data_IF_045663003448
#
_entry.id   IF_045663003448
#
_cell.length_a   1.000
_cell.length_b   1.000
_cell.length_c   1.000
_cell.angle_alpha   90.00
_cell.angle_beta   90.00
_cell.angle_gamma   90.00
#
_symmetry.space_group_name_H-M   'P 1'
#
loop_
_entity.id
_entity.type
_entity.pdbx_description
1 polymer ?
#
# COMPACT_ATOMS: atom_id res chain seq x y z
N UNK A 1 -29.93 10.47 9.84
CA UNK A 1 -28.50 10.15 10.36
C UNK A 1 -27.67 8.75 9.86
N UNK A 2 -28.32 7.89 9.37
CA UNK A 2 -28.17 6.75 8.95
C UNK A 2 -27.68 6.66 7.55
N UNK A 3 -28.62 7.64 6.65
CA UNK A 3 -28.47 8.10 5.06
C UNK A 3 -27.39 8.32 5.19
N UNK A 4 -27.09 9.63 5.68
CA UNK A 4 -25.75 10.19 5.21
C UNK A 4 -24.19 9.49 5.57
N UNK A 5 -24.30 8.67 6.89
CA UNK A 5 -23.25 7.68 6.87
C UNK A 5 -23.07 6.68 5.58
N UNK A 6 -24.38 6.11 5.44
CA UNK A 6 -24.25 4.87 3.97
C UNK A 6 -23.87 5.90 3.23
N UNK A 7 -24.31 7.08 2.34
CA UNK A 7 -23.79 7.79 1.26
C UNK A 7 -22.46 8.20 1.34
N UNK A 8 -21.92 8.22 2.42
CA UNK A 8 -20.73 8.99 2.69
C UNK A 8 -19.41 7.32 2.63
N UNK A 9 -19.92 6.67 2.90
CA UNK A 9 -19.57 5.11 2.65
C UNK A 9 -19.19 4.31 1.60
N UNK A 10 -20.59 4.47 0.81
CA UNK A 10 -20.78 4.08 -0.67
C UNK A 10 -19.89 5.23 -1.49
N UNK A 11 -20.04 6.36 -1.27
CA UNK A 11 -18.58 7.32 -1.74
C UNK A 11 -17.34 7.06 -1.67
N UNK A 12 -16.82 6.53 -0.77
CA UNK A 12 -15.18 6.32 -0.41
C UNK A 12 -14.97 5.17 -0.73
N UNK A 13 -16.07 3.86 -0.87
CA UNK A 13 -16.07 2.38 -1.51
C UNK A 13 -16.00 2.28 -3.10
N UNK A 14 -16.71 3.73 -3.73
CA UNK A 14 -16.47 4.16 -5.23
C UNK A 14 -15.36 4.15 -6.04
N UNK A 15 -14.06 4.68 -4.92
CA UNK A 15 -13.04 5.11 -5.46
C UNK A 15 -12.12 4.00 -5.46
N UNK A 16 -10.86 4.04 -6.15
CA UNK A 16 -10.46 3.40 -6.67
C UNK A 16 -8.97 3.24 -5.33
N UNK A 17 -8.89 4.14 -4.16
CA UNK A 17 -8.08 3.80 -3.43
C UNK A 17 -8.68 3.14 -2.46
N UNK A 18 -10.23 3.47 -2.30
CA UNK A 18 -10.46 2.79 -1.34
C UNK A 18 -11.14 1.18 -1.66
N UNK A 19 -11.15 1.21 -2.43
CA UNK A 19 -11.17 -0.36 -3.34
C UNK A 19 -10.12 -1.37 -3.11
N UNK A 20 -8.95 -1.02 -2.87
CA UNK A 20 -7.44 -1.62 -3.44
C UNK A 20 -7.28 -1.39 -1.97
N UNK A 21 -7.41 -0.38 -0.85
CA UNK A 21 -7.21 -0.65 0.89
C UNK A 21 -8.25 -1.87 1.09
N UNK A 22 -9.77 -2.15 0.75
CA UNK A 22 -10.47 -3.19 0.95
C UNK A 22 -10.54 -4.48 0.23
N UNK A 23 -9.56 -4.67 -0.45
CA UNK A 23 -8.94 -5.75 -1.26
C UNK A 23 -8.44 -6.57 -0.04
N UNK A 24 -8.69 -8.06 0.10
CA UNK A 24 -7.88 -8.81 0.56
C UNK A 24 -6.15 -9.25 0.80
N UNK A 25 -5.38 -9.07 1.86
CA UNK A 25 -3.84 -9.01 0.96
C UNK A 25 -3.33 -7.36 1.30
N UNK A 26 -3.95 -7.10 1.29
CA UNK A 26 -3.72 -5.42 1.12
C UNK A 26 -3.44 -4.42 2.56
N UNK A 27 -3.75 -5.26 3.76
CA UNK A 27 -4.10 -4.65 5.10
C UNK A 27 -3.01 -3.71 5.19
N UNK A 28 -1.86 -4.21 5.02
CA UNK A 28 -0.75 -3.57 5.04
C UNK A 28 -0.35 -2.58 4.96
N UNK A 29 -0.98 -1.84 3.68
CA UNK A 29 -1.12 -0.52 2.83
C UNK A 29 -1.83 0.27 4.15
N UNK A 30 -1.33 1.79 3.84
CA UNK A 30 -2.07 3.14 4.54
C UNK A 30 -2.53 3.63 3.39
N UNK A 31 -3.52 4.21 3.68
CA UNK A 31 -4.45 5.44 2.18
C UNK A 31 -2.73 6.03 2.28
N UNK A 32 -2.51 6.68 1.24
CA UNK A 32 -1.91 7.76 0.58
C UNK A 32 -2.80 9.00 0.30
N UNK A 33 -2.20 10.16 1.21
CA UNK A 33 -3.01 11.22 0.96
C UNK A 33 -3.35 11.73 -0.33
N UNK A 34 -4.47 12.06 -0.70
CA UNK A 34 -4.55 12.70 -2.32
C UNK A 34 -3.58 13.61 -2.78
N UNK A 35 -3.63 14.73 -1.76
CA UNK A 35 -2.75 15.90 -1.96
C UNK A 35 -1.17 15.37 -2.58
N UNK A 36 -0.80 14.78 -1.62
CA UNK A 36 0.49 13.94 -1.76
C UNK A 36 0.59 13.15 -3.23
N UNK A 37 -0.33 12.90 -3.79
CA UNK A 37 -0.15 11.86 -4.87
C UNK A 37 -0.22 13.25 -6.66
N UNK A 38 -1.26 13.82 -6.28
CA UNK A 38 -1.34 14.67 -6.88
C UNK A 38 -0.11 15.92 -7.49
N UNK A 39 0.78 16.09 -6.02
CA UNK A 39 2.55 16.72 -6.41
C UNK A 39 2.81 15.98 -7.42
N UNK A 40 3.05 16.19 -8.63
CA UNK A 40 3.93 15.69 -9.44
C UNK A 40 4.95 15.40 -9.11
N UNK A 41 5.96 16.13 -7.77
CA UNK A 41 7.26 16.10 -7.71
C UNK A 41 7.52 15.03 -7.09
N UNK A 42 6.79 14.55 -5.89
CA UNK A 42 6.19 13.32 -5.23
C UNK A 42 6.33 12.15 -6.15
N UNK A 43 6.07 11.93 -7.20
CA UNK A 43 6.27 11.42 -8.29
C UNK A 43 7.16 10.90 -9.00
N UNK A 44 8.21 11.68 -8.83
CA UNK A 44 9.74 12.42 -9.69
C UNK A 44 10.23 10.69 -9.97
N UNK A 45 10.57 10.45 -11.24
CA UNK A 45 10.89 8.82 -12.17
C UNK A 45 10.34 7.81 -11.67
N UNK A 46 9.27 7.92 -11.18
CA UNK A 46 8.40 6.94 -11.59
C UNK A 46 7.65 6.14 -12.39
N UNK A 47 7.44 7.47 -13.68
CA UNK A 47 7.38 6.84 -15.19
C UNK A 47 8.44 5.95 -15.70
N UNK A 48 9.37 5.62 -14.96
CA UNK A 48 10.50 4.96 -15.82
C UNK A 48 10.44 3.90 -15.22
N UNK A 49 9.84 3.36 -14.23
CA UNK A 49 8.98 1.89 -12.94
C UNK A 49 8.54 1.37 -13.53
N UNK A 50 7.47 2.20 -14.35
CA UNK A 50 5.78 1.41 -14.27
C UNK A 50 5.59 1.84 -15.55
N UNK A 51 4.51 0.79 -15.90
CA UNK A 51 4.25 0.65 -17.69
C UNK A 51 3.10 1.36 -17.65
N UNK A 52 2.84 2.20 -18.67
CA UNK A 52 1.19 2.59 -18.97
C UNK A 52 1.11 3.68 -17.80
N UNK A 53 2.19 4.25 -17.28
CA UNK A 53 1.80 5.31 -15.80
C UNK A 53 1.08 6.02 -16.12
N UNK A 54 1.10 7.24 -17.32
CA UNK A 54 0.04 7.89 -17.14
C UNK A 54 -1.77 7.28 -16.61
N UNK A 55 -1.56 6.34 -17.71
CA UNK A 55 -3.23 5.64 -17.42
C UNK A 55 -3.25 4.71 -16.21
N UNK A 56 -1.90 4.08 -15.86
CA UNK A 56 -2.20 3.73 -13.89
C UNK A 56 -2.47 4.76 -12.97
N UNK A 57 -1.83 6.21 -13.04
CA UNK A 57 -1.98 7.43 -12.55
C UNK A 57 -3.70 7.77 -12.48
N UNK A 58 -4.01 7.78 -13.46
CA UNK A 58 -5.43 8.07 -14.01
C UNK A 58 -6.39 7.12 -13.46
N UNK A 59 -5.98 5.81 -12.92
CA UNK A 59 -6.94 5.16 -12.71
C UNK A 59 -7.00 4.82 -11.00
N UNK A 60 -5.43 5.14 -10.59
CA UNK A 60 -5.30 5.19 -8.72
C UNK A 60 -6.17 6.85 -8.45
N UNK A 61 -6.28 7.57 -9.56
CA UNK A 61 -7.28 9.15 -8.97
C UNK A 61 -8.38 8.91 -9.56
N UNK A 62 -9.20 7.77 -10.43
CA UNK A 62 -10.24 8.32 -10.33
C UNK A 62 -10.47 9.14 -11.16
N UNK A 63 -9.68 8.86 -12.30
CA UNK A 63 -9.43 9.83 -13.90
C UNK A 63 -9.48 9.69 -14.65
N UNK A 64 -9.72 7.86 -15.05
CA UNK A 64 -9.63 7.00 -16.34
C UNK A 64 -10.21 7.15 -17.32
N UNK A 65 -10.86 6.91 -18.21
CA UNK A 65 -11.69 6.99 -19.43
C UNK A 65 -11.97 5.99 -19.63
N UNK A 66 -13.54 5.83 -19.25
CA UNK A 66 -14.85 4.55 -19.65
C UNK A 66 -14.69 3.79 -20.35
N UNK A 67 -13.94 4.48 -21.72
CA UNK A 67 -14.17 3.77 -23.15
C UNK A 67 -12.83 3.14 -23.33
N UNK A 68 -12.08 2.50 -22.41
CA UNK A 68 -10.88 1.62 -23.01
C UNK A 68 -11.58 0.46 -22.39
N UNK A 69 -10.59 -0.39 -23.48
CA UNK A 69 -11.55 -1.81 -23.66
C UNK A 69 -10.85 -2.70 -22.15
N UNK A 70 -11.46 -3.60 -21.99
CA UNK A 70 -11.41 -4.35 -20.87
C UNK A 70 -9.78 -4.72 -20.83
N UNK A 71 -9.67 -5.63 -21.63
CA UNK A 71 -7.90 -5.97 -22.04
C UNK A 71 -7.33 -4.96 -21.29
N UNK A 72 -7.26 -4.06 -22.08
CA UNK A 72 -6.13 -2.91 -21.71
C UNK A 72 -6.59 -2.64 -20.23
N UNK A 73 -8.05 -2.10 -19.78
CA UNK A 73 -7.99 -1.76 -18.37
C UNK A 73 -7.41 -2.82 -17.54
N UNK A 74 -7.10 -3.80 -17.70
CA UNK A 74 -6.90 -5.05 -16.46
C UNK A 74 -5.29 -4.89 -16.42
N UNK A 75 -4.43 -4.73 -17.60
CA UNK A 75 -3.05 -4.04 -17.45
C UNK A 75 -2.19 -3.08 -17.07
N UNK A 76 -3.62 -2.02 -17.11
CA UNK A 76 -3.78 -0.69 -16.30
C UNK A 76 -3.61 -0.92 -14.97
N UNK A 77 -4.69 -1.81 -14.38
CA UNK A 77 -4.73 -2.32 -13.30
C UNK A 77 -3.76 -2.76 -12.16
N UNK A 78 -3.37 -3.73 -13.32
CA UNK A 78 -1.93 -4.27 -12.83
C UNK A 78 -0.67 -3.28 -12.26
N UNK A 79 -0.85 -2.25 -13.49
CA UNK A 79 0.51 -1.19 -12.97
C UNK A 79 0.35 -0.53 -12.33
N UNK A 80 -1.32 0.29 -12.30
CA UNK A 80 -1.70 0.85 -10.55
C UNK A 80 -1.08 0.20 -9.59
N UNK A 81 -1.29 -0.93 -9.34
CA UNK A 81 -1.12 -1.56 -8.34
C UNK A 81 0.33 -1.51 -7.98
N UNK A 82 1.34 -1.47 -9.05
CA UNK A 82 2.75 -1.49 -8.68
C UNK A 82 2.68 0.01 -8.48
N UNK A 83 2.20 0.89 -9.08
CA UNK A 83 2.65 2.41 -8.81
C UNK A 83 2.34 2.72 -7.60
N UNK A 84 1.05 2.30 -7.48
CA UNK A 84 0.63 3.01 -5.83
C UNK A 84 1.74 2.31 -4.92
N UNK A 85 1.78 1.26 -4.98
CA UNK A 85 3.08 0.42 -3.82
C UNK A 85 4.37 1.65 -4.12
N UNK A 86 4.75 1.90 -5.03
CA UNK A 86 5.68 2.72 -5.14
C UNK A 86 5.89 3.91 -4.50
N UNK A 87 4.65 4.57 -5.07
CA UNK A 87 3.83 6.10 -4.30
C UNK A 87 4.06 5.94 -2.66
N UNK A 88 3.32 5.06 -2.14
CA UNK A 88 3.28 4.10 -0.66
C UNK A 88 4.64 4.04 -0.04
N UNK A 89 5.79 3.57 -0.37
CA UNK A 89 6.99 3.43 -0.24
C UNK A 89 7.62 4.88 0.31
N UNK A 90 7.31 5.97 -0.80
CA UNK A 90 7.79 7.35 -0.51
C UNK A 90 7.01 8.17 0.66
N UNK A 91 5.59 7.76 0.48
CA UNK A 91 4.96 8.73 1.51
C UNK A 91 4.84 8.36 3.23
N UNK A 92 5.39 6.56 3.26
CA UNK A 92 5.39 6.03 4.14
C UNK A 92 6.68 6.89 5.36
N UNK A 93 7.43 7.44 4.75
CA UNK A 93 8.74 8.05 5.47
C UNK A 93 8.09 9.67 5.32
N UNK A 94 7.02 10.17 4.99
CA UNK A 94 7.05 11.55 5.30
C UNK A 94 6.29 11.33 7.00
N UNK A 95 5.88 12.56 7.14
CA UNK A 95 5.46 13.14 8.44
C UNK A 95 3.96 12.17 8.77
N UNK A 96 3.60 12.71 7.58
CA UNK A 96 1.69 11.90 7.64
C UNK A 96 1.94 10.61 7.94
N UNK A 97 2.63 9.83 6.72
CA UNK A 97 2.91 8.64 6.41
C UNK A 97 3.57 7.88 7.44
N UNK A 98 4.60 8.29 8.53
CA UNK A 98 4.99 7.80 9.08
C UNK A 98 3.64 7.60 11.02
N UNK A 99 3.13 8.57 10.44
CA UNK A 99 2.03 9.07 11.50
C UNK A 99 1.05 7.65 11.79
N UNK A 100 0.41 7.90 9.75
CA UNK A 100 -0.31 6.29 9.27
C UNK A 100 0.32 5.04 10.05
N UNK A 101 1.22 5.03 9.47
CA UNK A 101 1.95 3.37 9.47
C UNK A 101 2.37 3.63 11.47
N UNK A 102 2.37 4.02 12.14
CA UNK A 102 2.22 4.12 13.86
C UNK A 102 1.03 3.79 13.90
N UNK A 103 -0.28 4.33 13.56
CA UNK A 103 -0.91 3.82 14.20
C UNK A 103 -1.68 2.65 13.94
N UNK A 104 -1.02 1.99 12.36
CA UNK A 104 -0.88 0.31 12.36
C UNK A 104 -0.41 -0.52 12.78
N UNK A 105 0.63 0.13 13.28
CA UNK A 105 1.53 -0.62 14.10
C UNK A 105 1.05 -0.77 15.51
N UNK A 106 0.47 0.41 16.41
CA UNK A 106 0.00 0.34 18.05
C UNK A 106 -0.83 -1.00 17.82
N UNK A 107 -1.63 -0.51 16.75
CA UNK A 107 -2.87 -1.57 16.57
C UNK A 107 -2.80 -3.52 16.25
N UNK A 108 -1.15 -3.38 15.73
CA UNK A 108 -0.83 -4.48 15.66
C UNK A 108 -1.19 -5.05 14.29
N UNK A 109 -1.45 -4.02 12.84
CA UNK A 109 -2.34 -4.28 12.31
C UNK A 109 -1.50 -5.10 10.94
N UNK A 110 0.15 -5.46 11.54
CA UNK A 110 1.06 -5.93 10.83
C UNK A 110 1.56 -7.44 11.61
N UNK A 111 0.53 -7.77 12.68
CA UNK A 111 0.69 -8.69 13.15
C UNK A 111 1.63 -8.74 14.50
N UNK A 112 2.18 -9.66 15.46
CA UNK A 112 2.68 -9.90 16.80
C UNK A 112 4.19 -10.96 16.32
N UNK A 113 5.20 -11.02 17.19
CA UNK A 113 6.48 -11.21 17.06
C UNK A 113 5.91 -13.08 17.95
N UNK A 114 6.08 -14.12 17.15
CA UNK A 114 5.98 -15.16 17.66
C UNK A 114 6.98 -15.67 18.75
N UNK A 115 8.07 -14.93 19.08
CA UNK A 115 8.59 -15.70 20.22
C UNK A 115 7.87 -15.19 21.47
N UNK A 116 8.38 -16.21 22.44
CA UNK A 116 7.75 -15.86 23.64
C UNK A 116 8.20 -14.60 24.66
N UNK A 117 9.53 -14.67 24.51
CA UNK A 117 10.04 -13.30 25.22
C UNK A 117 9.79 -12.10 24.67
N UNK A 118 9.20 -12.25 23.47
CA UNK A 118 8.81 -10.63 22.77
C UNK A 118 7.72 -10.35 23.26
N UNK A 119 6.73 -11.66 24.15
CA UNK A 119 5.66 -10.29 24.60
C UNK A 119 4.69 -10.05 23.52
N UNK A 120 4.41 -10.86 22.61
CA UNK A 120 3.43 -10.66 21.84
C UNK A 120 4.02 -8.87 20.76
N UNK A 121 5.35 -8.62 20.90
CA UNK A 121 5.56 -7.54 20.47
C UNK A 121 5.10 -7.20 19.07
N UNK A 122 4.06 -5.85 18.56
CA UNK A 122 3.89 -5.61 17.10
C UNK A 122 4.92 -5.58 16.73
N UNK A 123 5.09 -6.00 15.03
CA UNK A 123 5.92 -5.79 14.02
C UNK A 123 5.54 -4.69 13.21
N UNK A 124 6.56 -4.55 12.13
CA UNK A 124 6.55 -3.77 11.22
C UNK A 124 7.11 -4.26 9.70
N UNK A 125 6.06 -3.70 8.74
CA UNK A 125 6.77 -4.35 7.30
C UNK A 125 8.06 -4.05 6.71
N UNK A 126 8.46 -4.68 6.21
CA UNK A 126 10.28 -3.97 5.75
C UNK A 126 10.31 -4.39 4.64
N UNK A 127 10.78 -4.01 3.60
CA UNK A 127 11.85 -4.57 2.56
C UNK A 127 12.93 -4.74 2.48
N UNK A 128 13.32 -5.91 1.70
CA UNK A 128 15.01 -5.69 1.59
C UNK A 128 15.67 -5.25 0.41
N UNK A 129 14.71 -4.78 -0.26
CA UNK A 129 15.35 -4.28 -1.72
C UNK A 129 14.35 -3.08 -2.00
N UNK A 130 14.66 -2.22 -2.35
CA UNK A 130 13.82 -0.23 -3.07
C UNK A 130 13.32 -1.09 -4.64
N UNK A 131 13.82 -2.14 -4.95
CA UNK A 131 13.04 -2.35 -6.59
C UNK A 131 12.36 -3.26 -6.57
N UNK A 132 11.39 -3.48 -6.96
CA UNK A 132 10.10 -4.28 -7.86
C UNK A 132 10.65 -5.37 -8.12
N UNK A 133 9.78 -6.40 -7.40
CA UNK A 133 10.03 -8.45 -7.89
C UNK A 133 11.55 -8.54 -7.29
N UNK A 134 12.49 -7.83 -6.22
CA UNK A 134 13.30 -8.72 -5.89
C UNK A 134 13.29 -9.46 -5.09
N UNK A 135 12.41 -8.82 -3.81
CA UNK A 135 12.19 -9.34 -2.58
C UNK A 135 10.84 -9.12 -1.68
N UNK A 136 10.01 -9.90 -1.70
CA UNK A 136 8.24 -10.01 -0.85
C UNK A 136 8.64 -9.18 0.59
N UNK A 137 7.96 -8.79 1.13
CA UNK A 137 7.77 -8.04 2.53
C UNK A 137 7.98 -9.38 3.67
N UNK A 138 8.63 -8.25 4.48
CA UNK A 138 9.20 -9.04 5.97
C UNK A 138 8.48 -8.43 6.78
N UNK A 139 8.35 -9.00 8.05
CA UNK A 139 8.32 -8.09 9.17
C UNK A 139 9.12 -8.06 10.13
N UNK A 140 9.56 -7.16 10.65
CA UNK A 140 10.75 -6.62 11.24
C UNK A 140 10.01 -6.79 12.98
N UNK A 141 10.66 -7.29 14.26
CA UNK A 141 10.28 -7.05 15.24
C UNK A 141 11.19 -6.26 16.07
N UNK A 142 10.80 -4.77 16.80
CA UNK A 142 11.89 -3.86 17.35
C UNK A 142 12.25 -4.49 18.55
N UNK A 143 11.59 -5.69 18.79
CA UNK A 143 12.03 -6.14 20.30
C UNK A 143 13.60 -6.97 19.68
N UNK A 144 13.02 -8.05 19.51
CA UNK A 144 14.17 -8.94 18.79
C UNK A 144 15.25 -8.76 17.69
N UNK A 145 14.86 -7.62 16.83
CA UNK A 145 15.17 -7.43 15.92
C UNK A 145 16.00 -8.46 15.07
N UNK A 146 14.64 -9.28 14.57
CA UNK A 146 14.95 -10.15 13.44
C UNK A 146 13.85 -10.29 12.76
N UNK A 147 13.91 -10.64 11.46
CA UNK A 147 12.83 -10.84 10.66
C UNK A 147 12.10 -12.21 10.35
N UNK A 148 10.74 -11.78 10.21
CA UNK A 148 10.05 -13.19 10.06
C UNK A 148 9.21 -12.72 8.57
N UNK A 149 8.19 -14.33 8.33
CA UNK A 149 7.68 -14.25 7.23
C UNK A 149 5.89 -13.81 7.78
N UNK A 150 5.38 -12.77 6.72
CA UNK A 150 3.76 -13.10 7.63
C UNK A 150 3.29 -14.20 6.98
N UNK A 151 2.36 -14.66 8.40
CA UNK A 151 1.56 -15.72 8.48
C UNK A 151 0.53 -15.94 7.70
N UNK A 152 0.27 -14.76 6.30
CA UNK A 152 -0.95 -15.03 5.39
C UNK A 152 -0.09 -15.66 3.97
N UNK A 153 -0.77 -16.44 2.98
CA UNK A 153 0.50 -15.78 1.96
C UNK A 153 -0.10 -14.80 1.19
N UNK A 154 -1.21 -14.26 1.33
CA UNK A 154 -1.65 -12.96 0.82
C UNK A 154 -0.39 -12.44 1.00
N UNK A 155 -0.05 -11.95 2.71
CA UNK A 155 0.68 -10.89 2.89
C UNK A 155 2.00 -11.15 2.45
N UNK A 156 2.26 -12.76 2.49
CA UNK A 156 3.70 -12.63 1.70
C UNK A 156 3.95 -12.59 0.50
N UNK A 157 2.82 -12.39 -0.17
CA UNK A 157 3.01 -12.05 -2.03
C UNK A 157 3.51 -10.94 -2.10
N UNK A 158 3.39 -10.17 -1.05
CA UNK A 158 3.89 -8.13 -1.80
C UNK A 158 5.03 -8.45 -1.60
N UNK A 159 4.93 -7.13 -2.21
CA UNK A 159 6.25 -6.86 -2.69
C UNK A 159 7.30 -5.92 -1.48
N UNK A 160 8.43 -6.18 -1.04
CA UNK A 160 8.78 -5.13 -0.34
C UNK A 160 8.92 -4.26 -0.69
N UNK A 161 9.39 -3.61 -1.85
CA UNK A 161 9.86 -2.74 -2.48
C UNK A 161 8.82 -1.37 -1.95
N UNK A 162 6.91 -1.84 -1.72
CA UNK A 162 6.32 -0.80 -1.17
C UNK A 162 6.06 -0.50 -0.23
N UNK A 163 7.16 -1.02 1.34
CA UNK A 163 7.32 -0.99 2.37
C UNK A 163 8.75 -0.15 3.08
N UNK A 164 9.63 -0.28 1.89
CA UNK A 164 10.69 0.54 1.95
C UNK A 164 11.17 -0.33 3.52
N UNK A 165 12.73 0.10 3.38
CA UNK A 165 14.02 -0.64 3.64
C UNK A 165 14.07 -0.25 5.41
#
# INVERSE_FOLDING_TARGET
MEELSSGSSDYAASTWIAWFLSTKGNEYFCEIDEDYILDRFNLTGLNTEVQHYTYALDLITDALDENINELHREQIETQARILYGLIHARFIVTTHGLAKMLEKFKRADFGRCPRVLCYQQPLLPVGLSEFPFQSPVRLYCPRCEDLYRPKSSRHGALDGAFFGS
#
